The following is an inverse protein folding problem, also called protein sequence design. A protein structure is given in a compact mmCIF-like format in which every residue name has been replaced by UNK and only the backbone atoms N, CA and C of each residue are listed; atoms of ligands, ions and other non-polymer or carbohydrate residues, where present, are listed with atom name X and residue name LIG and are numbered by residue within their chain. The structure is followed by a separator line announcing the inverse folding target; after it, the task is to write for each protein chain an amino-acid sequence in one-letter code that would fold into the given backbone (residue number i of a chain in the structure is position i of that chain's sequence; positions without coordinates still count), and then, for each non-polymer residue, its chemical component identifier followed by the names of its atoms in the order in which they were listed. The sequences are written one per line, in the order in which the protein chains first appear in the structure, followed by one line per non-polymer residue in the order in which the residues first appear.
data_IF_009428618842
#
_entry.id   IF_009428618842
#
_cell.length_a   1.000
_cell.length_b   1.000
_cell.length_c   1.000
_cell.angle_alpha   90.00
_cell.angle_beta   90.00
_cell.angle_gamma   90.00
#
_symmetry.space_group_name_H-M   'P 1'
#
loop_
_entity.id
_entity.type
_entity.pdbx_description
1 polymer ?
#
# COMPACT_ATOMS: atom_id res chain seq x y z
N UNK A 1 -27.93 -50.04 16.78
CA UNK A 1 -27.57 -50.41 18.07
C UNK A 1 -26.59 -48.77 18.98
N UNK A 2 -27.11 -48.27 19.28
CA UNK A 2 -27.17 -48.08 20.83
C UNK A 2 -25.45 -48.43 21.37
N UNK A 3 -24.92 -47.46 21.67
CA UNK A 3 -24.94 -46.97 23.55
C UNK A 3 -24.38 -46.16 23.47
N UNK A 4 -25.31 -45.06 24.21
CA UNK A 4 -24.73 -43.94 25.18
C UNK A 4 -23.92 -44.25 26.26
N UNK A 5 -22.74 -43.11 26.72
CA UNK A 5 -22.01 -43.47 28.29
C UNK A 5 -22.20 -41.48 28.11
N UNK A 6 -23.24 -41.15 29.13
CA UNK A 6 -22.79 -39.74 29.91
C UNK A 6 -21.84 -39.94 30.87
N UNK A 7 -21.12 -38.75 31.60
CA UNK A 7 -19.94 -38.30 32.32
C UNK A 7 -20.13 -37.18 32.67
N UNK A 8 -21.00 -36.65 33.61
CA UNK A 8 -20.26 -35.26 34.16
C UNK A 8 -19.16 -35.81 35.21
N UNK A 9 -18.53 -34.54 35.06
CA UNK A 9 -17.91 -34.33 36.39
C UNK A 9 -17.46 -33.03 36.50
N UNK A 10 -18.16 -32.27 37.39
CA UNK A 10 -17.96 -31.24 37.83
C UNK A 10 -16.39 -30.01 38.70
N UNK A 11 -16.06 -29.50 37.85
CA UNK A 11 -14.49 -28.86 38.84
C UNK A 11 -14.81 -27.44 38.70
N UNK A 12 -15.45 -26.97 39.74
CA UNK A 12 -14.87 -25.55 40.20
C UNK A 12 -13.54 -25.33 40.35
N UNK A 13 -13.07 -24.43 39.95
CA UNK A 13 -11.50 -23.75 39.69
C UNK A 13 -11.77 -22.41 39.34
N UNK A 14 -12.41 -21.43 39.79
CA UNK A 14 -11.82 -19.59 39.69
C UNK A 14 -10.42 -19.32 40.14
N UNK A 15 -10.21 -18.84 39.00
CA UNK A 15 -8.80 -18.21 38.73
C UNK A 15 -8.81 -17.47 37.52
N UNK A 16 -9.21 -15.92 37.96
CA UNK A 16 -8.97 -14.78 37.15
C UNK A 16 -7.53 -14.46 36.22
N UNK A 17 -7.89 -14.98 35.10
CA UNK A 17 -6.83 -14.86 34.42
C UNK A 17 -6.91 -13.44 33.37
N UNK A 18 -6.00 -12.60 33.81
CA UNK A 18 -6.18 -11.47 32.86
C UNK A 18 -5.76 -11.47 31.42
N UNK A 19 -6.89 -11.07 30.80
CA UNK A 19 -6.66 -11.16 28.99
C UNK A 19 -5.54 -10.64 28.61
N UNK A 20 -4.45 -11.41 28.46
CA UNK A 20 -3.32 -10.87 27.62
C UNK A 20 -3.56 -10.56 26.25
N UNK A 21 -3.24 -9.42 26.55
CA UNK A 21 -3.69 -8.43 24.97
C UNK A 21 -3.23 -9.45 23.67
N UNK A 22 -4.98 -9.29 23.29
CA UNK A 22 -4.94 -10.28 22.10
C UNK A 22 -3.83 -9.31 20.73
N UNK A 23 -2.31 -10.08 20.79
CA UNK A 23 -1.71 -9.55 19.80
C UNK A 23 -2.43 -9.13 18.50
N UNK A 24 -2.50 -7.93 18.69
CA UNK A 24 -2.84 -7.50 16.60
C UNK A 24 -2.82 -8.63 15.93
N UNK A 25 -3.72 -9.36 14.66
CA UNK A 25 -3.19 -10.00 13.80
C UNK A 25 -2.36 -9.18 13.12
N UNK A 26 -0.85 -10.35 13.14
CA UNK A 26 -0.21 -10.20 11.97
C UNK A 26 -0.39 -10.06 10.49
N UNK A 27 -0.57 -8.61 9.95
CA UNK A 27 -1.31 -8.37 8.55
C UNK A 27 -0.35 -8.96 8.03
N UNK A 28 -0.27 -9.90 7.21
CA UNK A 28 0.43 -11.15 6.74
C UNK A 28 0.80 -10.36 5.38
N UNK A 29 2.27 -9.80 5.05
CA UNK A 29 2.21 -8.77 4.63
C UNK A 29 1.87 -9.54 2.83
N UNK A 30 1.47 -9.29 2.30
CA UNK A 30 1.43 -9.16 0.52
C UNK A 30 2.45 -9.63 0.28
N UNK A 31 2.92 -10.53 -0.78
CA UNK A 31 4.08 -10.94 -1.69
C UNK A 31 3.93 -9.75 -2.90
N UNK A 32 4.79 -9.56 -3.71
CA UNK A 32 5.13 -8.31 -4.84
C UNK A 32 3.97 -8.81 -6.03
N UNK A 33 3.96 -10.43 -5.96
CA UNK A 33 2.88 -10.84 -7.23
C UNK A 33 2.15 -10.66 -6.77
N UNK A 34 1.95 -11.32 -5.14
CA UNK A 34 -0.04 -11.01 -4.77
C UNK A 34 -0.76 -9.10 -5.10
N UNK A 35 0.45 -8.19 -4.73
CA UNK A 35 0.16 -6.96 -4.77
C UNK A 35 -0.46 -6.70 -6.16
N UNK A 36 1.09 -6.83 -7.55
CA UNK A 36 0.75 -6.62 -8.58
C UNK A 36 -0.77 -7.57 -9.23
N UNK A 37 -0.76 -8.82 -8.95
CA UNK A 37 -2.07 -9.08 -9.42
C UNK A 37 -3.30 -8.48 -8.86
N UNK A 38 -3.90 -7.95 -7.33
CA UNK A 38 -5.15 -7.22 -6.96
C UNK A 38 -4.74 -5.76 -8.01
N UNK A 39 -3.86 -5.18 -8.25
CA UNK A 39 -3.70 -3.83 -8.68
C UNK A 39 -4.58 -4.32 -10.53
N UNK A 40 -3.62 -5.06 -11.23
CA UNK A 40 -4.06 -5.57 -12.33
C UNK A 40 -6.04 -5.63 -12.23
N UNK A 41 -6.26 -7.44 -11.41
CA UNK A 41 -7.45 -7.16 -11.36
C UNK A 41 -8.53 -6.38 -11.34
N UNK A 42 -8.15 -5.21 -10.66
CA UNK A 42 -8.84 -4.13 -10.43
C UNK A 42 -9.07 -3.74 -11.38
N UNK A 43 -8.10 -3.10 -12.49
CA UNK A 43 -7.92 -2.36 -13.64
C UNK A 43 -8.93 -2.94 -14.80
N UNK A 44 -8.26 -4.49 -14.78
CA UNK A 44 -9.28 -5.59 -15.89
C UNK A 44 -10.88 -5.39 -15.43
N UNK A 45 -11.26 -5.29 -14.64
CA UNK A 45 -12.90 -4.72 -14.23
C UNK A 45 -13.27 -3.74 -14.45
N UNK A 46 -12.40 -2.96 -14.36
CA UNK A 46 -12.87 -1.32 -14.32
C UNK A 46 -12.54 -0.85 -15.92
N UNK A 47 -11.70 -1.64 -16.73
CA UNK A 47 -11.20 -0.90 -18.08
C UNK A 47 -11.46 -2.41 -18.86
N UNK A 48 -12.50 -3.39 -18.90
CA UNK A 48 -12.61 -4.50 -19.62
C UNK A 48 -11.11 -4.67 -20.57
N UNK A 49 -10.11 -5.11 -19.85
CA UNK A 49 -8.55 -5.34 -20.23
C UNK A 49 -9.14 -6.83 -21.55
N UNK A 50 -8.70 -6.75 -22.62
CA UNK A 50 -8.04 -8.22 -22.92
C UNK A 50 -6.91 -9.17 -22.36
N UNK A 51 -7.12 -10.14 -22.53
CA UNK A 51 -6.09 -11.41 -21.60
C UNK A 51 -4.56 -10.85 -22.05
N UNK A 52 -4.25 -9.70 -23.43
CA UNK A 52 -2.83 -9.82 -23.61
C UNK A 52 -2.31 -8.09 -22.57
N UNK A 53 -3.06 -7.50 -22.37
CA UNK A 53 -3.80 -6.79 -21.97
C UNK A 53 -3.30 -6.45 -20.82
N UNK A 54 -4.00 -7.46 -20.16
CA UNK A 54 -4.02 -7.90 -18.68
C UNK A 54 -2.38 -8.86 -18.27
N UNK A 55 -1.96 -9.20 -19.13
CA UNK A 55 -0.68 -9.93 -19.19
C UNK A 55 1.17 -8.67 -18.92
N UNK A 56 0.39 -7.68 -19.96
CA UNK A 56 1.22 -6.75 -20.14
C UNK A 56 1.63 -5.71 -18.76
N UNK A 57 0.07 -5.42 -18.66
CA UNK A 57 -0.15 -4.89 -17.23
C UNK A 57 0.42 -5.26 -15.97
N UNK A 58 0.19 -6.79 -15.54
CA UNK A 58 0.60 -7.59 -14.72
C UNK A 58 2.37 -7.65 -14.82
N UNK A 59 2.92 -7.37 -15.65
CA UNK A 59 4.24 -7.58 -15.90
C UNK A 59 5.20 -6.11 -15.80
N UNK A 60 4.51 -5.38 -16.33
CA UNK A 60 4.51 -3.32 -15.72
C UNK A 60 4.34 -3.42 -13.95
N UNK A 61 3.19 -4.04 -13.56
CA UNK A 61 2.81 -3.84 -11.93
C UNK A 61 3.78 -4.34 -11.11
N UNK A 62 4.51 -6.04 -11.58
CA UNK A 62 5.41 -6.49 -10.63
C UNK A 62 7.02 -5.97 -10.62
N UNK A 63 7.18 -5.51 -12.16
CA UNK A 63 8.27 -4.94 -12.15
C UNK A 63 8.74 -3.94 -11.45
N UNK A 64 7.14 -2.58 -11.39
CA UNK A 64 7.23 -1.55 -10.93
C UNK A 64 7.50 -1.46 -8.94
N UNK A 65 6.46 -2.65 -8.40
CA UNK A 65 6.48 -3.20 -7.29
C UNK A 65 7.80 -3.72 -6.34
N UNK A 66 8.65 -4.42 -7.56
CA UNK A 66 9.91 -5.09 -6.84
C UNK A 66 10.72 -4.34 -7.04
N UNK A 67 10.47 -3.11 -7.57
CA UNK A 67 11.76 -1.76 -7.79
C UNK A 67 11.33 -0.91 -6.58
N UNK A 68 10.41 -0.72 -6.16
CA UNK A 68 9.47 0.31 -5.03
C UNK A 68 10.26 -0.42 -3.84
N UNK A 69 10.16 -1.91 -3.82
CA UNK A 69 10.07 -2.80 -2.73
C UNK A 69 11.98 -2.73 -2.53
N UNK A 70 12.53 -2.95 -3.78
CA UNK A 70 14.37 -2.68 -3.35
C UNK A 70 14.42 -1.44 -2.91
N UNK A 71 14.13 -0.26 -3.77
CA UNK A 71 14.51 1.26 -3.11
C UNK A 71 14.30 0.95 -1.77
N UNK A 72 12.60 0.65 -1.16
CA UNK A 72 12.61 0.90 0.48
C UNK A 72 13.46 0.02 1.10
N UNK A 73 13.78 -1.25 0.60
CA UNK A 73 14.73 -1.98 1.62
C UNK A 73 16.11 -1.23 1.77
N UNK A 74 16.55 -0.21 0.48
CA UNK A 74 18.13 0.06 0.16
C UNK A 74 17.61 1.57 1.78
N UNK A 75 16.47 1.88 1.85
CA UNK A 75 16.01 3.13 2.22
C UNK A 75 15.62 2.74 3.72
N UNK A 76 15.27 1.81 4.10
CA UNK A 76 14.91 1.66 5.12
C UNK A 76 16.27 0.84 6.39
N UNK A 77 17.15 0.25 5.35
CA UNK A 77 18.20 -0.38 6.39
C UNK A 77 17.89 -0.86 7.12
N UNK A 78 18.93 -0.82 8.00
CA UNK A 78 19.12 -1.27 9.85
C UNK A 78 18.04 -0.18 10.18
N UNK A 79 17.99 -0.55 11.92
CA UNK A 79 17.05 0.78 12.92
C UNK A 79 18.01 1.36 13.15
N UNK A 80 19.40 1.39 13.15
CA UNK A 80 20.23 2.14 13.50
C UNK A 80 20.22 3.45 11.67
N UNK A 81 20.06 2.91 10.78
CA UNK A 81 20.39 3.77 9.62
C UNK A 81 19.27 4.27 9.62
N UNK A 82 18.06 4.02 10.12
CA UNK A 82 16.81 4.78 10.41
C UNK A 82 16.88 5.92 11.45
N UNK A 83 17.45 5.86 12.45
CA UNK A 83 17.38 6.99 13.59
C UNK A 83 18.59 7.96 12.77
N UNK A 84 19.66 7.18 12.14
CA UNK A 84 20.93 8.53 11.70
C UNK A 84 19.67 9.07 10.90
N UNK A 85 18.96 9.11 10.12
CA UNK A 85 18.26 9.38 8.71
C UNK A 85 17.12 10.29 9.57
N UNK A 86 16.54 10.17 10.23
CA UNK A 86 16.08 10.73 11.03
C UNK A 86 16.44 12.30 11.66
N UNK A 87 17.60 11.54 12.47
CA UNK A 87 18.16 12.96 12.94
C UNK A 87 18.82 13.51 12.05
N UNK A 88 19.45 13.43 11.11
CA UNK A 88 20.03 14.20 10.13
C UNK A 88 18.66 15.01 9.10
N UNK A 89 17.42 14.31 8.66
CA UNK A 89 15.82 14.63 9.07
C UNK A 89 15.85 16.25 10.10
N UNK A 90 16.01 16.19 11.36
CA UNK A 90 16.01 17.10 12.09
C UNK A 90 16.62 17.74 12.25
N UNK A 91 18.26 17.65 11.85
CA UNK A 91 18.70 18.50 11.88
C UNK A 91 18.91 19.49 10.42
N UNK A 92 18.01 19.05 9.24
CA UNK A 92 18.23 19.93 8.04
C UNK A 92 18.07 21.75 8.27
N UNK A 93 18.70 22.41 7.86
CA UNK A 93 18.21 23.45 7.60
C UNK A 93 17.35 23.76 6.54
N UNK A 94 16.32 24.66 7.12
CA UNK A 94 14.73 25.22 5.62
C UNK A 94 15.25 24.73 4.26
N UNK A 95 16.23 25.53 3.67
CA UNK A 95 16.90 25.52 2.37
C UNK A 95 17.16 23.84 2.35
N UNK A 96 17.42 22.81 3.28
CA UNK A 96 18.08 21.36 2.96
C UNK A 96 16.43 21.05 2.85
N UNK A 97 15.86 21.35 3.88
CA UNK A 97 14.45 20.79 4.03
C UNK A 97 13.72 20.45 2.38
N UNK A 98 13.49 21.93 1.57
CA UNK A 98 12.90 22.28 0.60
C UNK A 98 13.76 21.77 -0.44
N UNK A 99 15.15 21.63 -0.50
CA UNK A 99 15.81 20.78 -2.25
C UNK A 99 15.65 19.27 -1.79
N UNK A 100 14.82 18.67 0.00
CA UNK A 100 14.64 16.98 0.08
C UNK A 100 13.63 17.03 -1.01
N UNK A 101 12.15 17.72 -0.22
CA UNK A 101 11.46 17.99 -1.06
C UNK A 101 10.92 18.46 -2.20
N UNK A 102 11.32 19.03 -2.95
CA UNK A 102 12.01 19.19 -4.13
C UNK A 102 12.29 17.81 -5.15
N UNK A 103 13.38 17.55 -4.67
CA UNK A 103 13.99 15.85 -4.95
C UNK A 103 12.62 14.88 -5.20
N UNK A 104 11.86 14.79 -3.84
CA UNK A 104 11.08 13.87 -3.76
C UNK A 104 9.22 14.26 -4.72
N UNK A 105 9.69 15.35 -4.64
CA UNK A 105 8.45 16.05 -6.15
C UNK A 105 8.59 15.91 -7.79
N UNK A 106 10.08 15.76 -7.72
CA UNK A 106 10.18 15.39 -8.90
C UNK A 106 10.49 13.95 -9.30
N UNK A 107 10.81 12.97 -8.11
CA UNK A 107 10.84 11.79 -8.42
C UNK A 107 9.60 11.03 -8.84
N UNK A 108 8.76 12.13 -7.72
CA UNK A 108 7.06 11.44 -7.99
C UNK A 108 6.71 11.66 -9.91
N UNK A 109 7.00 12.78 -9.60
CA UNK A 109 6.14 13.63 -11.37
C UNK A 109 7.00 12.63 -12.26
N UNK A 110 8.25 11.78 -12.45
CA UNK A 110 9.07 10.63 -12.79
C UNK A 110 8.41 9.24 -12.95
N UNK A 111 8.24 9.39 -11.76
CA UNK A 111 7.44 8.17 -11.72
C UNK A 111 5.81 8.04 -12.13
N UNK A 112 4.97 9.06 -12.03
CA UNK A 112 3.91 9.45 -12.72
C UNK A 112 3.98 9.59 -14.04
N UNK A 113 4.53 10.21 -14.91
CA UNK A 113 5.54 9.93 -16.06
C UNK A 113 5.60 8.78 -17.07
N UNK A 114 6.53 7.57 -16.24
CA UNK A 114 6.46 6.91 -16.62
C UNK A 114 5.04 5.27 -16.11
N UNK A 115 4.69 6.02 -15.60
CA UNK A 115 3.11 4.96 -15.13
C UNK A 115 2.52 5.71 -16.76
N UNK A 116 1.74 6.60 -16.92
CA UNK A 116 1.31 7.60 -17.99
C UNK A 116 1.58 6.66 -19.12
N UNK A 117 3.37 6.77 -19.26
CA UNK A 117 3.71 6.18 -20.78
C UNK A 117 3.71 4.80 -20.73
N UNK A 118 3.56 3.78 -19.79
CA UNK A 118 3.43 2.50 -19.87
C UNK A 118 1.83 2.03 -20.05
N UNK A 119 0.76 2.87 -19.49
CA UNK A 119 -0.61 3.07 -19.68
C UNK A 119 -0.93 3.22 -21.01
N UNK A 120 -0.39 4.17 -21.77
CA UNK A 120 -0.10 4.54 -23.41
C UNK A 120 -0.12 3.46 -24.39
N UNK A 121 0.88 2.53 -23.90
CA UNK A 121 1.51 1.42 -24.67
C UNK A 121 0.86 0.64 -24.41
N UNK A 122 -0.01 -0.11 -22.89
CA UNK A 122 -0.82 -0.87 -23.14
C UNK A 122 -2.34 -0.60 -23.28
N UNK A 123 -2.77 -0.05 -22.99
CA UNK A 123 -4.18 0.32 -23.17
C UNK A 123 -4.65 1.17 -24.31
N UNK A 124 -6.30 1.00 -24.60
CA UNK A 124 -6.35 1.96 -25.92
C UNK A 124 -6.94 2.67 -25.81
N UNK A 125 -6.92 3.73 -26.88
CA UNK A 125 -7.02 5.46 -26.62
C UNK A 125 -8.23 5.76 -25.34
N UNK A 126 -9.86 4.87 -25.65
CA UNK A 126 -10.89 4.39 -24.51
C UNK A 126 -10.38 4.17 -23.68
N UNK A 127 -10.27 3.10 -22.70
CA UNK A 127 -9.61 2.46 -22.17
C UNK A 127 -8.33 3.38 -21.36
N UNK A 128 -7.43 4.39 -21.89
CA UNK A 128 -6.41 5.01 -21.11
C UNK A 128 -7.24 6.30 -20.97
N UNK A 129 -8.44 7.47 -21.19
CA UNK A 129 -9.16 8.40 -20.85
C UNK A 129 -10.18 7.73 -19.71
N UNK A 130 -10.23 6.44 -19.67
CA UNK A 130 -11.56 5.95 -18.72
C UNK A 130 -10.26 6.10 -17.61
N UNK A 131 -9.37 5.26 -17.31
CA UNK A 131 -8.19 5.64 -16.44
C UNK A 131 -7.98 6.57 -16.12
N UNK A 132 -7.37 7.69 -17.17
CA UNK A 132 -6.98 9.06 -16.58
C UNK A 132 -8.05 9.93 -15.93
N UNK A 133 -9.22 9.71 -15.66
CA UNK A 133 -10.43 10.15 -15.17
C UNK A 133 -10.58 9.29 -13.98
N UNK A 134 -10.06 8.24 -13.87
CA UNK A 134 -10.13 7.44 -12.72
C UNK A 134 -8.86 7.88 -11.63
N UNK A 135 -7.94 8.02 -12.36
CA UNK A 135 -6.81 8.43 -11.38
C UNK A 135 -7.19 10.22 -10.63
N UNK A 136 -7.27 10.89 -11.95
CA UNK A 136 -7.66 12.33 -11.06
C UNK A 136 -9.00 12.08 -9.98
N UNK A 137 -9.77 11.63 -10.25
CA UNK A 137 -10.99 11.25 -9.06
C UNK A 137 -10.10 10.53 -7.95
N UNK A 138 -9.44 10.14 -7.76
CA UNK A 138 -8.56 9.00 -6.78
C UNK A 138 -7.61 10.36 -5.80
N UNK A 139 -6.88 11.29 -7.21
CA UNK A 139 -6.11 11.96 -6.30
C UNK A 139 -7.17 13.26 -6.17
N UNK A 140 -8.19 13.71 -6.69
CA UNK A 140 -9.24 14.43 -5.65
C UNK A 140 -9.54 14.29 -4.52
N UNK A 141 -10.10 12.81 -4.52
CA UNK A 141 -10.36 12.21 -2.88
C UNK A 141 -9.33 12.38 -1.90
N UNK A 142 -8.07 11.58 -2.50
CA UNK A 142 -6.93 11.50 -1.71
C UNK A 142 -6.70 12.91 -0.73
N UNK A 143 -6.77 14.32 -1.95
CA UNK A 143 -6.99 15.95 -1.54
C UNK A 143 -7.97 16.07 -0.34
N UNK A 144 -9.14 16.06 -0.43
CA UNK A 144 -10.09 15.84 0.14
C UNK A 144 -9.62 15.57 1.43
N UNK A 145 -9.48 14.17 1.57
CA UNK A 145 -8.87 13.54 2.82
C UNK A 145 -7.52 14.08 3.70
N UNK A 146 -6.77 14.40 3.13
CA UNK A 146 -6.08 15.51 3.55
C UNK A 146 -6.25 16.30 4.24
N UNK A 147 -7.14 17.16 3.47
CA UNK A 147 -7.80 18.79 3.96
C UNK A 147 -8.87 18.45 5.12
N UNK A 148 -9.88 17.39 5.24
CA UNK A 148 -10.70 16.91 6.00
C UNK A 148 -10.04 16.64 7.17
N UNK A 149 -9.19 16.15 7.66
CA UNK A 149 -7.79 14.94 8.65
C UNK A 149 -7.30 16.28 9.23
N UNK A 150 -7.28 17.46 9.21
CA UNK A 150 -6.68 18.69 9.85
C UNK A 150 -7.27 19.25 10.93
N UNK A 151 -8.80 18.75 10.13
CA UNK A 151 -10.11 19.37 11.30
C UNK A 151 -10.76 19.42 12.09
N UNK A 152 -10.39 18.24 12.62
CA UNK A 152 -11.08 17.45 13.86
C UNK A 152 -10.61 17.03 15.18
N UNK A 153 -9.87 18.05 15.37
CA UNK A 153 -9.29 17.94 16.95
C UNK A 153 -9.70 19.05 17.85
N UNK A 154 -10.78 19.79 18.04
CA UNK A 154 -10.94 20.47 18.94
C UNK A 154 -12.77 20.62 19.43
N UNK A 155 -13.37 19.42 20.33
CA UNK A 155 -14.49 18.91 21.10
C UNK A 155 -13.88 18.18 22.12
#
# INVERSE_FOLDING_TARGET
MIVLALALMIGVGAMAQEPQGQGRPQRQRMTPEQIAKSQTDRLVKSLELSEEQQKKLYDYNLATIKKQQAEREKMMGNREDMQKRMEEFRNMTDEQRQEFFAKQRKEQEANKAAQTKAMKEILTEAQFKKWEKQQKQMEARMRERMQGGFGGGQG
#
